data_IF_729924890930
#
_entry.id   IF_729924890930
#
_cell.length_a   1.000
_cell.length_b   1.000
_cell.length_c   1.000
_cell.angle_alpha   90.00
_cell.angle_beta   90.00
_cell.angle_gamma   90.00
#
_symmetry.space_group_name_H-M   'P 1'
#
loop_
_entity.id
_entity.type
_entity.pdbx_description
1 polymer ?
#
# COMPACT_ATOMS: atom_id res chain seq x y z
N UNK A 1 10.72 -2.46 -15.21
CA UNK A 1 10.26 -1.88 -14.10
C UNK A 1 9.88 -3.33 -12.78
N UNK A 2 10.64 -3.32 -11.51
CA UNK A 2 10.80 -4.55 -10.75
C UNK A 2 9.66 -3.72 -9.66
N UNK A 3 8.70 -4.60 -9.47
CA UNK A 3 8.05 -4.89 -7.55
C UNK A 3 9.21 -5.22 -7.11
N UNK A 4 10.08 -4.41 -6.15
CA UNK A 4 11.22 -5.03 -5.35
C UNK A 4 9.78 -4.78 -3.55
N UNK A 5 9.41 -3.94 -3.23
CA UNK A 5 8.53 -4.30 -2.47
C UNK A 5 6.88 -4.09 -2.19
N UNK A 6 6.37 -4.81 -1.59
CA UNK A 6 4.72 -4.92 -1.55
C UNK A 6 4.37 -4.31 -0.27
N UNK A 7 4.09 -3.34 0.35
CA UNK A 7 3.26 -3.24 1.60
C UNK A 7 1.76 -3.18 1.21
N UNK A 8 1.01 -3.36 2.64
CA UNK A 8 -0.55 -3.48 3.00
C UNK A 8 -0.34 -2.51 3.96
N UNK A 9 -1.22 -1.29 3.64
CA UNK A 9 -1.72 -0.54 4.68
C UNK A 9 -3.32 -1.16 5.17
N UNK A 10 -3.82 -1.45 6.19
CA UNK A 10 -4.87 -1.50 6.90
C UNK A 10 -5.45 -1.02 7.62
N UNK A 11 -6.76 -0.44 8.10
CA UNK A 11 -7.56 -0.05 9.09
C UNK A 11 -7.74 -1.30 10.79
N UNK A 12 -7.09 -0.71 11.74
CA UNK A 12 -7.38 -1.06 12.89
C UNK A 12 -8.50 -1.98 12.83
N UNK A 13 -9.79 -0.75 12.95
CA UNK A 13 -10.95 -1.45 12.68
C UNK A 13 -11.77 -1.95 11.22
N UNK A 14 -12.43 -3.03 11.75
CA UNK A 14 -12.87 -3.95 10.63
C UNK A 14 -13.58 -2.48 9.41
N UNK A 15 -13.60 -3.07 8.33
CA UNK A 15 -14.24 -2.38 7.01
C UNK A 15 -14.06 -3.17 6.03
N UNK A 16 -15.50 -4.19 5.42
CA UNK A 16 -15.34 -4.64 4.34
C UNK A 16 -14.71 -4.23 3.03
N UNK A 17 -14.88 -2.67 3.07
CA UNK A 17 -14.54 -2.40 2.03
C UNK A 17 -14.19 -0.09 1.73
N UNK A 18 -13.88 0.05 1.04
CA UNK A 18 -13.52 1.67 1.06
C UNK A 18 -15.17 2.37 1.48
N UNK A 19 -16.23 1.76 0.70
CA UNK A 19 -17.51 2.79 1.18
C UNK A 19 -18.26 2.15 2.35
N UNK A 20 -17.80 1.42 2.97
CA UNK A 20 -18.16 1.31 4.67
C UNK A 20 -17.40 2.07 5.43
N UNK A 21 -16.44 2.86 4.92
CA UNK A 21 -15.53 3.56 6.40
C UNK A 21 -16.18 5.35 6.23
N UNK A 22 -16.42 5.61 7.51
CA UNK A 22 -16.48 6.72 7.79
C UNK A 22 -15.15 7.74 7.10
N UNK A 23 -15.68 8.88 6.33
CA UNK A 23 -15.37 9.77 5.90
C UNK A 23 -14.38 10.67 6.76
N UNK A 24 -14.34 10.62 7.70
CA UNK A 24 -12.91 10.89 8.79
C UNK A 24 -12.06 10.04 8.72
N UNK A 25 -12.19 8.81 9.20
CA UNK A 25 -11.68 8.01 9.26
C UNK A 25 -10.38 7.66 8.05
N UNK A 26 -11.45 7.44 6.54
CA UNK A 26 -10.87 6.98 5.16
C UNK A 26 -9.92 8.36 5.38
N UNK A 27 -10.13 9.58 5.49
CA UNK A 27 -9.12 10.60 5.68
C UNK A 27 -7.94 10.48 6.48
N UNK A 28 -8.38 9.90 7.65
CA UNK A 28 -6.69 9.66 8.67
C UNK A 28 -6.11 8.71 8.01
N UNK A 29 -6.93 7.58 7.49
CA UNK A 29 -6.06 6.43 6.54
C UNK A 29 -5.17 6.67 6.03
N UNK A 30 -5.77 7.52 4.30
CA UNK A 30 -5.22 8.50 3.48
C UNK A 30 -3.50 9.62 3.90
N UNK A 31 -3.98 9.77 5.15
CA UNK A 31 -3.00 10.85 5.66
C UNK A 31 -1.86 10.13 5.98
N UNK A 32 -1.88 8.87 7.12
CA UNK A 32 -0.92 7.72 7.43
C UNK A 32 -0.24 6.88 5.69
N UNK A 33 -1.59 6.85 5.16
CA UNK A 33 -0.89 6.39 3.64
C UNK A 33 0.23 7.46 2.69
N UNK A 34 -0.15 8.21 2.75
CA UNK A 34 1.14 9.18 2.33
C UNK A 34 2.16 9.83 2.86
N UNK A 35 2.08 9.79 4.36
CA UNK A 35 3.45 9.38 5.32
C UNK A 35 4.29 7.93 4.78
N UNK A 36 3.13 6.93 4.79
CA UNK A 36 4.25 5.59 4.32
C UNK A 36 4.87 6.23 3.10
N UNK A 37 4.61 6.96 2.02
CA UNK A 37 4.83 6.86 0.61
C UNK A 37 6.32 7.82 0.71
N UNK A 38 5.98 8.74 1.61
CA UNK A 38 7.00 9.95 1.85
C UNK A 38 8.27 9.10 2.64
N UNK A 39 8.14 8.17 3.90
CA UNK A 39 9.12 7.19 4.18
C UNK A 39 9.91 6.55 3.12
N UNK A 40 8.64 5.95 2.29
CA UNK A 40 9.23 5.15 1.61
C UNK A 40 10.17 5.75 0.15
N UNK A 41 9.73 6.79 -0.46
CA UNK A 41 10.50 7.41 -1.11
C UNK A 41 12.22 8.46 -0.70
N UNK A 42 11.96 8.83 0.81
CA UNK A 42 13.44 9.32 1.15
C UNK A 42 13.95 8.16 1.68
N UNK A 43 14.18 7.19 1.95
CA UNK A 43 15.02 6.20 2.73
C UNK A 43 15.36 5.32 1.30
N UNK A 44 14.75 5.00 0.33
CA UNK A 44 15.30 3.89 -0.59
C UNK A 44 15.42 4.57 -2.34
N UNK A 45 15.63 5.67 -2.42
CA UNK A 45 15.96 6.37 -3.59
C UNK A 45 14.85 5.81 -4.77
N UNK A 46 13.90 5.94 -4.51
CA UNK A 46 12.63 5.18 -5.49
C UNK A 46 12.53 6.49 -6.21
N UNK A 47 12.55 5.58 -7.65
CA UNK A 47 11.23 6.12 -8.36
C UNK A 47 10.49 6.90 -8.77
N UNK A 48 8.97 5.89 -7.84
CA UNK A 48 8.15 6.13 -7.53
C UNK A 48 7.27 4.64 -6.91
N UNK A 49 5.94 4.97 -7.03
CA UNK A 49 5.09 4.12 -5.88
C UNK A 49 3.43 3.84 -6.72
N UNK A 50 2.98 2.64 -6.93
CA UNK A 50 1.46 2.34 -7.02
C UNK A 50 0.76 2.19 -5.83
N UNK A 51 0.23 2.46 -5.93
CA UNK A 51 -1.11 2.88 -4.38
C UNK A 51 -2.48 2.06 -5.81
N UNK A 52 -2.99 1.00 -4.65
CA UNK A 52 -4.02 0.14 -5.51
C UNK A 52 -4.95 -0.32 -3.91
N UNK A 53 -6.58 -0.25 -3.93
CA UNK A 53 -7.28 -0.79 -3.47
C UNK A 53 -8.79 -1.77 -4.11
N UNK A 54 -9.13 -2.18 -4.02
CA UNK A 54 -10.23 -3.09 -4.44
C UNK A 54 -10.76 -3.20 -3.10
N UNK A 55 -12.30 -2.90 -3.68
CA UNK A 55 -13.60 -3.06 -2.78
C UNK A 55 -14.57 -4.25 -3.38
N UNK A 56 -14.94 -5.50 -2.78
CA UNK A 56 -15.88 -6.43 -3.54
C UNK A 56 -14.94 -7.40 -4.58
N UNK A 57 -15.91 -8.89 -4.36
CA UNK A 57 -15.01 -9.51 -4.86
C UNK A 57 -14.83 -9.69 -6.75
N UNK A 58 -15.70 -8.75 -7.49
CA UNK A 58 -15.30 -8.84 -8.98
C UNK A 58 -14.37 -8.08 -9.03
N UNK A 59 -13.81 -6.90 -8.21
CA UNK A 59 -12.48 -6.17 -8.36
C UNK A 59 -11.34 -7.08 -7.60
N UNK A 60 -11.48 -8.36 -7.72
CA UNK A 60 -10.53 -9.12 -7.19
C UNK A 60 -10.11 -8.72 -5.41
N UNK A 61 -11.01 -8.44 -4.66
CA UNK A 61 -10.65 -8.33 -3.19
C UNK A 61 -10.79 -9.85 -2.58
N UNK A 62 -9.50 -10.47 -2.14
CA UNK A 62 -9.58 -11.76 -2.03
C UNK A 62 -9.73 -11.44 -0.07
N UNK A 63 -9.81 -10.71 0.39
CA UNK A 63 -9.70 -10.40 1.76
C UNK A 63 -10.85 -9.47 2.02
N UNK A 64 -12.09 -9.85 2.64
CA UNK A 64 -13.24 -8.75 3.31
C UNK A 64 -13.00 -7.82 4.13
N UNK A 65 -11.70 -7.09 4.14
CA UNK A 65 -11.04 -6.12 5.14
C UNK A 65 -10.76 -5.04 4.31
N UNK A 66 -10.74 -3.92 4.43
CA UNK A 66 -10.12 -2.52 4.17
C UNK A 66 -8.69 -2.49 3.94
N UNK A 67 -8.28 -2.58 3.07
CA UNK A 67 -6.53 -2.29 2.87
C UNK A 67 -6.10 -1.89 1.95
N UNK A 68 -5.08 -1.13 1.71
CA UNK A 68 -4.56 -0.41 0.53
C UNK A 68 -2.70 -1.13 0.03
N UNK A 69 -2.78 -1.58 -0.85
CA UNK A 69 -1.53 -2.46 -1.84
C UNK A 69 -0.33 -0.92 -1.89
N UNK A 70 1.04 -1.24 -1.57
CA UNK A 70 1.26 -0.12 -1.82
C UNK A 70 2.87 -0.85 -2.60
N UNK A 71 2.99 -0.25 -3.53
CA UNK A 71 3.65 -1.24 -4.52
C UNK A 71 5.26 -0.05 -4.80
N UNK A 72 6.27 -0.65 -4.27
CA UNK A 72 7.31 0.26 -4.96
C UNK A 72 8.21 -0.04 -6.45
N UNK A 73 8.20 1.01 -6.87
CA UNK A 73 8.76 1.27 -8.09
C UNK A 73 10.13 1.47 -8.21
N UNK A 74 10.93 0.54 -8.44
CA UNK A 74 12.42 0.67 -8.43
C UNK A 74 13.00 0.92 -10.11
N UNK A 75 13.79 1.76 -10.63
CA UNK A 75 14.03 1.87 -11.79
C UNK A 75 15.15 0.58 -11.84
N UNK A 76 15.14 -0.63 -12.54
CA UNK A 76 15.91 -1.74 -12.66
C UNK A 76 17.82 -1.27 -13.03
N UNK A 77 18.35 -1.02 -12.17
CA UNK A 77 19.71 -0.74 -12.38
C UNK A 77 20.19 -2.42 -12.94
N UNK A 78 21.29 -2.59 -13.47
CA UNK A 78 21.32 -3.59 -13.97
C UNK A 78 22.33 -4.38 -13.02
N UNK A 79 22.25 -5.69 -12.14
CA UNK A 79 22.77 -6.24 -11.42
C UNK A 79 22.76 -6.46 -9.71
N UNK A 80 21.18 -6.38 -9.29
CA UNK A 80 20.91 -7.04 -7.94
C UNK A 80 19.63 -7.27 -7.74
N UNK A 81 20.06 -8.45 -7.10
CA UNK A 81 19.18 -9.57 -6.45
C UNK A 81 17.76 -9.07 -5.68
N UNK A 82 16.70 -8.86 -5.90
CA UNK A 82 15.47 -8.33 -5.17
C UNK A 82 15.33 -9.26 -3.81
N UNK A 83 15.18 -8.74 -2.79
CA UNK A 83 15.18 -8.62 -1.54
C UNK A 83 13.37 -8.96 -1.23
N UNK A 84 12.44 -9.09 -1.21
CA UNK A 84 11.40 -9.30 -0.88
C UNK A 84 11.15 -8.83 0.13
N UNK A 85 10.37 -7.35 0.92
CA UNK A 85 10.33 -7.37 2.00
C UNK A 85 8.83 -7.15 2.02
N UNK A 86 8.44 -7.92 2.99
CA UNK A 86 6.56 -7.82 3.18
C UNK A 86 6.62 -7.49 4.41
N UNK A 87 5.98 -6.31 4.85
CA UNK A 87 6.00 -5.42 5.91
C UNK A 87 3.91 -5.18 6.21
N UNK A 88 3.53 -4.77 7.19
CA UNK A 88 1.94 -4.52 7.46
C UNK A 88 1.96 -3.46 7.78
N UNK A 89 1.75 -2.32 7.90
CA UNK A 89 1.13 -1.14 8.43
C UNK A 89 -0.24 -1.48 9.25
N UNK A 90 -0.47 -0.53 10.60
CA UNK A 90 -1.65 -0.67 10.82
C UNK A 90 -2.13 0.71 11.18
N UNK A 91 -2.90 1.51 10.20
CA UNK A 91 -3.43 3.06 11.29
C UNK A 91 -4.60 2.71 11.70
#
# INVERSE_FOLDING_TARGET
MCLEAHLLVLSKVHFQGIIYIPIDLLSNHTGFDKDVCWVLQTDRSMSGFNILHASGLTVQQSVPHFHVHMNRLQRRMHGTTAHRLFRAFVA
#
